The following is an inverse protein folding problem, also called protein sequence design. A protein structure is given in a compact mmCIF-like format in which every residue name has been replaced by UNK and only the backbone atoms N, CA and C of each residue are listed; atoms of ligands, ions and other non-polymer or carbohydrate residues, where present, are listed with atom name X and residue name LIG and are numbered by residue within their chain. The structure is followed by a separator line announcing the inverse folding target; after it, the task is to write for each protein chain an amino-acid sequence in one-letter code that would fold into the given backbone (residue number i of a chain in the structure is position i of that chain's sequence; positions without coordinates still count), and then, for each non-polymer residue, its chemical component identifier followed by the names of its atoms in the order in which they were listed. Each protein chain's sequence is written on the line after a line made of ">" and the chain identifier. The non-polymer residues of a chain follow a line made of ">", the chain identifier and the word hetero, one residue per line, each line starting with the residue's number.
data_IF_773444706295
#
_entry.id   IF_773444706295
#
_cell.length_a   1.000
_cell.length_b   1.000
_cell.length_c   1.000
_cell.angle_alpha   90.00
_cell.angle_beta   90.00
_cell.angle_gamma   90.00
#
_symmetry.space_group_name_H-M   'P 1'
#
loop_
_entity.id
_entity.type
_entity.pdbx_description
1 polymer ?
#
# COMPACT_ATOMS: atom_id res chain seq x y z
N UNK A 1 57.20 12.53 -1.30
CA UNK A 1 55.90 11.88 -1.15
C UNK A 1 55.14 13.33 -0.39
N UNK A 2 55.87 14.13 1.07
CA UNK A 2 54.86 15.11 1.12
C UNK A 2 54.10 16.00 0.41
N UNK A 3 54.99 16.79 -0.56
CA UNK A 3 54.63 17.49 -1.76
C UNK A 3 52.80 16.92 -2.51
N UNK A 4 53.35 15.58 -2.74
CA UNK A 4 51.61 15.07 -3.70
C UNK A 4 50.87 15.09 -2.81
N UNK A 5 51.10 14.44 -1.84
CA UNK A 5 49.83 14.93 -0.60
C UNK A 5 49.10 16.35 -0.58
N UNK A 6 49.75 17.16 -0.36
CA UNK A 6 49.43 18.26 -0.46
C UNK A 6 48.75 19.27 -1.81
N UNK A 7 49.24 18.61 -2.90
CA UNK A 7 48.95 18.72 -3.88
C UNK A 7 47.40 17.97 -4.36
N UNK A 8 47.35 17.02 -3.98
CA UNK A 8 45.67 15.77 -3.74
C UNK A 8 45.06 16.51 -2.69
N UNK A 9 45.03 17.21 -1.64
CA UNK A 9 43.97 17.45 -0.83
C UNK A 9 43.86 18.86 -1.35
N UNK A 10 44.97 20.26 -1.60
CA UNK A 10 44.45 21.47 -3.02
C UNK A 10 43.64 21.21 -3.58
N UNK A 11 43.51 19.45 -4.29
CA UNK A 11 42.61 19.23 -5.12
C UNK A 11 41.67 18.88 -4.83
N UNK A 12 41.50 18.58 -3.59
CA UNK A 12 39.95 18.26 -2.81
C UNK A 12 39.49 19.09 -2.51
N UNK A 13 39.90 20.52 -1.58
CA UNK A 13 39.73 21.45 -1.64
C UNK A 13 38.97 22.37 -3.29
N UNK A 14 38.46 21.33 -4.60
CA UNK A 14 37.77 21.68 -5.15
C UNK A 14 36.20 22.84 -4.50
N UNK A 15 37.10 24.25 -4.73
CA UNK A 15 36.27 25.59 -4.40
C UNK A 15 34.69 24.58 -4.97
N UNK A 16 33.62 24.65 -3.90
CA UNK A 16 32.31 24.67 -4.67
C UNK A 16 31.97 26.02 -4.78
N UNK A 17 32.27 26.00 -6.23
CA UNK A 17 31.93 26.68 -7.34
C UNK A 17 30.64 27.69 -6.30
N UNK A 18 30.72 29.07 -6.13
CA UNK A 18 29.47 29.36 -5.52
C UNK A 18 28.34 29.26 -6.00
N UNK A 19 28.00 28.96 -7.85
CA UNK A 19 26.95 28.41 -8.43
C UNK A 19 26.27 27.04 -7.88
N UNK A 20 27.27 25.89 -8.08
CA UNK A 20 27.18 24.32 -7.41
C UNK A 20 26.41 25.06 -5.98
N UNK A 21 27.29 25.77 -4.89
CA UNK A 21 26.51 25.70 -3.91
C UNK A 21 24.53 26.34 -3.61
N UNK A 22 24.70 27.22 -4.59
CA UNK A 22 23.47 27.84 -4.74
C UNK A 22 22.42 27.42 -5.34
N UNK A 23 23.15 26.69 -6.20
CA UNK A 23 21.68 25.05 -6.87
C UNK A 23 21.77 24.34 -6.44
N UNK A 24 22.70 23.67 -5.17
CA UNK A 24 22.43 22.76 -4.51
C UNK A 24 21.10 23.51 -3.52
N UNK A 25 21.26 24.96 -3.04
CA UNK A 25 20.17 25.46 -1.91
C UNK A 25 19.30 25.69 -2.41
N UNK A 26 19.36 26.06 -4.11
CA UNK A 26 17.68 25.90 -4.36
C UNK A 26 17.11 25.16 -4.92
N UNK A 27 18.45 23.67 -4.99
CA UNK A 27 17.01 22.85 -5.44
C UNK A 27 16.40 22.22 -3.70
N UNK A 28 17.39 22.25 -2.88
CA UNK A 28 16.76 21.78 -1.43
C UNK A 28 15.62 22.60 -0.83
N UNK A 29 15.58 23.92 -1.21
CA UNK A 29 14.27 25.15 -0.75
C UNK A 29 13.59 25.04 -1.67
N UNK A 30 13.30 24.43 -3.25
CA UNK A 30 11.97 23.96 -4.15
C UNK A 30 11.81 22.53 -3.63
N UNK A 31 12.77 21.85 -3.50
CA UNK A 31 12.38 20.33 -3.42
C UNK A 31 11.47 20.50 -2.01
N UNK A 32 11.57 21.19 -0.77
CA UNK A 32 11.11 21.04 0.45
C UNK A 32 9.89 21.87 0.30
N UNK A 33 10.12 23.74 0.35
CA UNK A 33 9.41 24.79 0.30
C UNK A 33 7.80 24.38 -0.52
N UNK A 34 8.02 24.11 -2.08
CA UNK A 34 7.20 23.49 -2.96
C UNK A 34 5.84 22.55 -2.34
N UNK A 35 6.51 21.29 -2.28
CA UNK A 35 5.78 20.15 -1.51
C UNK A 35 5.08 20.85 -0.28
N UNK A 36 5.84 21.17 0.65
CA UNK A 36 5.32 21.57 2.06
C UNK A 36 4.02 22.96 2.07
N UNK A 37 4.46 23.62 0.93
CA UNK A 37 2.86 24.77 1.03
C UNK A 37 2.08 24.23 0.34
N UNK A 38 2.26 23.78 -0.32
CA UNK A 38 1.00 22.56 -1.20
C UNK A 38 0.29 22.34 0.08
N UNK A 39 0.87 21.05 1.09
CA UNK A 39 0.46 20.73 1.94
C UNK A 39 -0.51 21.40 2.93
N UNK A 40 0.52 22.70 3.15
CA UNK A 40 -0.16 23.50 4.40
C UNK A 40 -1.56 24.34 3.71
N UNK A 41 -1.63 24.42 2.33
CA UNK A 41 -2.46 25.35 2.01
C UNK A 41 -3.92 23.62 2.23
N UNK A 42 -3.51 22.68 1.32
CA UNK A 42 -4.79 21.35 2.08
C UNK A 42 -4.95 21.34 3.21
N UNK A 43 -3.92 21.18 3.95
CA UNK A 43 -4.33 21.22 5.69
C UNK A 43 -5.56 21.73 5.85
N UNK A 44 -5.51 22.94 5.34
CA UNK A 44 -6.50 24.28 5.59
C UNK A 44 -8.12 23.58 5.57
N UNK A 45 -8.31 22.97 4.74
CA UNK A 45 -9.41 22.64 3.36
C UNK A 45 -9.90 21.32 3.71
N UNK A 46 -8.90 20.22 4.25
CA UNK A 46 -9.52 19.22 4.35
C UNK A 46 -8.40 18.47 5.84
N UNK A 47 -9.43 17.56 6.16
CA UNK A 47 -8.73 16.69 7.44
C UNK A 47 -7.31 16.04 6.95
N UNK A 48 -6.52 15.97 7.75
CA UNK A 48 -4.92 15.66 7.48
C UNK A 48 -4.73 14.58 7.56
N UNK A 49 -4.40 13.65 6.75
CA UNK A 49 -4.28 12.12 6.79
C UNK A 49 -2.78 11.90 6.77
N UNK A 50 -2.28 11.09 7.74
CA UNK A 50 -0.84 11.11 8.00
C UNK A 50 0.30 10.55 7.05
N UNK A 51 -0.75 10.31 5.90
CA UNK A 51 0.40 9.28 4.58
C UNK A 51 0.57 10.60 3.89
N UNK A 52 -0.59 11.82 3.97
CA UNK A 52 -0.42 13.07 2.91
C UNK A 52 1.44 13.44 3.33
N UNK A 53 1.83 13.63 4.85
CA UNK A 53 3.52 14.61 4.98
C UNK A 53 4.46 13.68 4.55
N UNK A 54 4.16 12.17 3.60
CA UNK A 54 5.22 11.77 3.20
C UNK A 54 6.26 12.13 2.39
N UNK A 55 6.16 13.37 1.46
CA UNK A 55 6.72 13.91 0.45
C UNK A 55 7.21 15.20 1.49
N UNK A 56 7.03 15.59 2.11
CA UNK A 56 7.92 16.58 2.96
C UNK A 56 9.06 15.67 3.80
N UNK A 57 9.00 14.90 3.93
CA UNK A 57 9.64 13.76 4.80
C UNK A 57 10.24 13.40 3.84
N UNK A 58 10.23 13.14 2.74
CA UNK A 58 11.44 12.43 1.46
C UNK A 58 12.40 13.27 1.26
N UNK A 59 11.46 14.76 1.38
CA UNK A 59 12.68 16.06 1.07
C UNK A 59 13.26 16.54 2.54
N UNK A 60 13.32 16.40 3.24
CA UNK A 60 14.15 16.18 4.80
C UNK A 60 15.16 14.93 4.43
N UNK A 61 14.88 13.83 4.06
CA UNK A 61 15.80 13.03 3.94
C UNK A 61 17.49 13.26 3.75
N UNK A 62 17.74 14.03 2.46
CA UNK A 62 19.08 14.52 2.43
C UNK A 62 19.58 15.28 3.34
N UNK A 63 19.18 16.39 4.01
CA UNK A 63 19.34 17.14 4.92
C UNK A 63 19.56 16.48 6.41
N UNK A 64 18.72 15.28 6.78
CA UNK A 64 19.29 14.07 7.82
C UNK A 64 20.52 13.74 7.51
N UNK A 65 21.03 13.19 6.13
CA UNK A 65 22.07 12.45 5.75
C UNK A 65 23.51 13.16 5.61
N UNK A 66 23.50 14.41 5.88
CA UNK A 66 24.22 15.72 5.94
C UNK A 66 24.43 15.90 7.43
N UNK A 67 23.79 15.95 8.51
CA UNK A 67 23.71 15.92 9.38
C UNK A 67 24.43 14.71 10.06
N UNK A 68 23.60 13.61 9.63
CA UNK A 68 24.40 12.23 10.62
C UNK A 68 26.05 12.28 10.07
N UNK A 69 26.34 12.49 8.77
CA UNK A 69 27.64 12.36 8.08
C UNK A 69 28.55 13.12 8.40
N UNK A 70 28.24 14.55 9.55
CA UNK A 70 28.88 15.90 9.64
C UNK A 70 29.07 15.67 11.21
N UNK A 71 28.36 14.67 12.01
CA UNK A 71 28.76 14.51 13.44
C UNK A 71 29.52 14.38 13.99
N UNK A 72 30.78 13.23 12.94
CA UNK A 72 32.00 12.71 13.37
C UNK A 72 33.12 13.22 13.03
N UNK A 73 33.16 14.97 12.54
CA UNK A 73 33.93 16.16 12.60
C UNK A 73 34.72 16.76 13.49
N UNK A 74 35.38 16.99 13.41
CA UNK A 74 36.50 17.35 15.17
C UNK A 74 35.88 19.32 14.95
N UNK A 75 34.86 20.21 14.39
CA UNK A 75 34.34 21.26 14.51
C UNK A 75 33.36 21.25 14.61
N UNK A 76 32.61 20.54 15.29
CA UNK A 76 30.88 20.27 15.46
C UNK A 76 30.65 21.16 16.89
N UNK A 77 29.92 22.35 16.50
CA UNK A 77 28.81 22.67 17.74
C UNK A 77 28.96 21.79 18.94
N UNK A 78 28.41 22.09 20.33
CA UNK A 78 28.11 21.37 21.34
C UNK A 78 26.73 20.76 21.02
N UNK A 79 25.80 21.68 20.48
CA UNK A 79 24.74 20.91 19.89
C UNK A 79 24.77 19.69 18.83
N UNK A 80 25.64 19.87 17.67
CA UNK A 80 26.19 19.20 17.02
C UNK A 80 26.71 17.33 17.62
N UNK A 81 27.58 18.01 18.42
CA UNK A 81 27.88 16.70 19.48
C UNK A 81 26.27 15.80 19.93
N UNK A 82 25.85 16.20 20.89
CA UNK A 82 24.81 15.42 21.52
C UNK A 82 23.78 15.02 20.50
N UNK A 83 22.98 15.66 19.76
CA UNK A 83 22.41 15.53 18.27
C UNK A 83 22.93 13.98 17.41
N UNK A 84 24.71 14.28 17.75
CA UNK A 84 25.33 12.66 17.15
C UNK A 84 25.29 11.42 17.92
N UNK A 85 25.41 11.97 19.00
CA UNK A 85 26.19 10.84 20.26
C UNK A 85 24.20 10.38 20.35
N UNK A 86 23.33 10.76 20.15
CA UNK A 86 21.81 10.17 20.55
C UNK A 86 21.46 9.92 19.12
N UNK A 87 21.87 9.65 18.25
CA UNK A 87 21.71 9.00 16.41
C UNK A 87 22.07 7.77 16.89
N UNK A 88 22.51 7.03 17.58
CA UNK A 88 23.19 5.76 17.02
C UNK A 88 22.24 4.96 18.12
N UNK A 89 21.95 5.50 19.19
CA UNK A 89 20.82 5.01 20.25
C UNK A 89 19.39 5.15 19.38
N UNK A 90 18.98 6.34 18.84
CA UNK A 90 17.82 6.10 18.15
C UNK A 90 17.82 5.22 16.82
N UNK A 91 18.81 4.55 16.32
CA UNK A 91 18.37 4.08 15.01
C UNK A 91 18.64 2.37 15.59
N UNK A 92 18.96 2.42 17.02
CA UNK A 92 19.31 0.79 17.45
C UNK A 92 18.17 1.07 17.96
N UNK A 93 17.23 1.90 18.39
CA UNK A 93 15.88 1.66 19.43
C UNK A 93 14.95 1.70 18.45
N UNK A 94 14.76 1.90 17.68
CA UNK A 94 14.04 2.19 16.15
C UNK A 94 14.31 0.92 15.17
N UNK A 95 15.23 0.45 14.94
CA UNK A 95 15.60 -1.02 14.68
C UNK A 95 14.96 -2.15 15.19
N UNK A 96 15.29 -1.96 16.80
CA UNK A 96 14.73 -3.06 17.81
C UNK A 96 13.12 -3.24 17.47
N UNK A 97 12.89 -1.73 17.88
CA UNK A 97 11.21 -1.51 17.66
C UNK A 97 10.38 -2.31 16.57
N UNK A 98 10.86 -1.91 15.18
CA UNK A 98 10.81 -2.27 14.24
C UNK A 98 10.88 -3.53 14.17
N UNK A 99 11.90 -4.75 14.26
CA UNK A 99 12.01 -6.16 14.34
C UNK A 99 10.93 -6.72 14.98
N UNK A 100 11.02 -6.20 16.28
CA UNK A 100 10.00 -6.60 17.18
C UNK A 100 8.35 -5.75 16.60
N UNK A 101 8.01 -5.22 16.62
CA UNK A 101 6.67 -4.80 15.81
C UNK A 101 6.80 -5.57 14.87
N UNK A 102 7.44 -6.17 13.45
CA UNK A 102 7.51 -6.97 12.59
C UNK A 102 7.20 -8.38 12.99
N UNK A 103 8.03 -8.79 13.32
CA UNK A 103 8.52 -9.72 14.50
C UNK A 103 6.84 -10.12 14.62
N UNK A 104 6.16 -9.43 15.58
CA UNK A 104 4.56 -9.82 16.35
C UNK A 104 3.60 -9.68 15.41
N UNK A 105 3.69 -8.69 14.25
CA UNK A 105 3.04 -8.86 13.21
C UNK A 105 3.18 -9.76 12.26
N UNK A 106 3.93 -10.54 11.73
CA UNK A 106 4.65 -11.81 10.73
C UNK A 106 3.88 -13.02 12.17
N UNK A 107 4.14 -13.17 13.33
CA UNK A 107 4.33 -14.47 13.81
C UNK A 107 3.75 -14.62 14.76
N UNK A 108 2.81 -13.23 14.97
CA UNK A 108 2.13 -13.10 16.59
C UNK A 108 3.03 -13.51 17.51
N UNK A 109 2.28 -13.00 18.92
CA UNK A 109 3.62 -13.39 20.19
C UNK A 109 2.68 -14.71 20.15
N UNK A 110 3.44 -15.54 20.98
CA UNK A 110 2.69 -16.81 22.03
C UNK A 110 2.05 -16.38 22.85
N UNK A 111 0.60 -16.63 23.34
CA UNK A 111 -0.26 -16.13 24.35
C UNK A 111 -1.14 -14.84 23.96
N UNK A 112 -0.59 -14.26 22.96
CA UNK A 112 -1.38 -12.94 22.49
C UNK A 112 -2.55 -13.34 21.09
N UNK A 113 -3.46 -12.93 21.44
CA UNK A 113 -4.69 -12.90 20.21
C UNK A 113 -3.66 -11.77 18.90
N UNK A 114 -3.51 -12.34 18.00
CA UNK A 114 -3.44 -11.53 16.46
C UNK A 114 -4.32 -10.61 16.72
N UNK A 115 -3.41 -9.02 16.40
CA UNK A 115 -4.93 -7.77 16.52
C UNK A 115 -6.15 -8.71 15.74
N UNK A 116 -7.16 -8.39 16.22
CA UNK A 116 -8.50 -8.64 15.43
C UNK A 116 -9.43 -7.29 15.53
N UNK A 117 -9.09 -7.67 14.00
CA UNK A 117 -9.94 -5.83 13.72
C UNK A 117 -9.13 -5.10 12.51
N UNK A 118 -7.96 -5.36 12.81
CA UNK A 118 -6.86 -4.76 11.75
C UNK A 118 -7.21 -5.62 10.54
N UNK A 119 -7.32 -5.23 9.05
CA UNK A 119 -7.11 -5.96 7.80
C UNK A 119 -5.39 -5.84 7.65
N UNK A 120 -5.05 -6.75 8.90
CA UNK A 120 -3.21 -7.09 8.52
C UNK A 120 -3.01 -7.31 7.03
N UNK A 121 -2.50 -6.76 6.71
CA UNK A 121 -1.52 -6.71 4.90
C UNK A 121 -0.87 -8.27 5.12
N UNK A 122 -1.40 -9.02 5.79
CA UNK A 122 -0.84 -10.47 5.71
C UNK A 122 -1.70 -11.64 5.13
N UNK A 123 -1.39 -12.11 4.78
CA UNK A 123 -1.74 -13.07 3.39
C UNK A 123 -2.46 -12.48 2.49
N UNK A 124 -2.07 -12.09 1.71
CA UNK A 124 -2.50 -10.87 0.87
C UNK A 124 -2.70 -12.59 -0.59
N UNK A 125 -1.40 -13.04 -0.47
CA UNK A 125 -1.25 -14.04 -1.59
C UNK A 125 -2.17 -14.98 -1.59
N UNK A 126 -2.23 -16.00 -0.38
CA UNK A 126 -3.15 -16.52 0.00
C UNK A 126 -4.73 -16.20 0.23
N UNK A 127 -5.36 -15.03 0.22
CA UNK A 127 -6.56 -13.99 -0.35
C UNK A 127 -6.71 -14.44 -1.66
N UNK A 128 -5.36 -14.11 -2.76
CA UNK A 128 -5.72 -14.20 -4.30
C UNK A 128 -6.02 -15.50 -4.59
N UNK A 129 -5.32 -16.70 -3.56
CA UNK A 129 -5.33 -17.94 -4.10
C UNK A 129 -6.69 -18.17 -4.27
N UNK A 130 -7.33 -17.82 -2.34
CA UNK A 130 -8.68 -18.52 -2.71
C UNK A 130 -9.77 -17.67 -3.49
N UNK A 131 -9.69 -16.31 -3.77
CA UNK A 131 -10.77 -15.61 -4.58
C UNK A 131 -10.47 -16.15 -6.35
N UNK A 132 -9.09 -16.72 -6.24
CA UNK A 132 -8.94 -17.16 -8.20
C UNK A 132 -9.61 -18.31 -7.94
N UNK A 133 -9.63 -19.31 -6.73
CA UNK A 133 -10.14 -20.51 -6.69
C UNK A 133 -11.60 -20.40 -7.04
N UNK A 134 -12.13 -19.31 -5.91
CA UNK A 134 -13.83 -19.18 -5.78
C UNK A 134 -14.29 -19.03 -7.33
N UNK A 135 -13.57 -18.10 -8.16
CA UNK A 135 -14.19 -17.29 -9.35
C UNK A 135 -14.03 -18.58 -10.52
N UNK A 136 -12.73 -19.17 -10.35
CA UNK A 136 -12.85 -20.70 -11.37
C UNK A 136 -13.96 -21.40 -10.72
N UNK A 137 -14.12 -22.07 -9.83
CA UNK A 137 -15.20 -23.14 -9.50
C UNK A 137 -16.55 -22.73 -9.67
N UNK A 138 -17.09 -21.12 -9.96
CA UNK A 138 -18.10 -20.82 -10.43
C UNK A 138 -17.73 -20.60 -11.56
N UNK A 139 -17.10 -20.78 -12.17
CA UNK A 139 -16.93 -20.55 -14.10
C UNK A 139 -17.54 -22.05 -14.18
N UNK A 140 -16.53 -22.94 -13.77
CA UNK A 140 -16.99 -24.36 -13.84
C UNK A 140 -18.23 -24.62 -13.81
N UNK A 141 -18.74 -24.29 -12.30
CA UNK A 141 -20.23 -24.17 -12.34
C UNK A 141 -21.10 -24.38 -13.48
N UNK A 142 -21.10 -23.84 -14.55
CA UNK A 142 -21.71 -23.46 -15.87
C UNK A 142 -21.77 -22.22 -15.69
N UNK A 143 -21.08 -21.52 -15.48
CA UNK A 143 -21.27 -20.18 -15.76
C UNK A 143 -19.68 -19.17 -16.65
N UNK A 144 -20.07 -18.12 -16.89
CA UNK A 144 -18.66 -17.35 -17.12
C UNK A 144 -17.90 -16.53 -15.75
N UNK A 145 -16.67 -16.58 -16.26
CA UNK A 145 -15.37 -16.10 -14.99
C UNK A 145 -16.27 -14.81 -14.64
N UNK A 146 -16.83 -14.91 -13.44
CA UNK A 146 -17.57 -13.45 -12.53
C UNK A 146 -16.54 -12.29 -12.15
N UNK A 147 -16.82 -11.31 -12.79
CA UNK A 147 -16.19 -9.94 -12.14
C UNK A 147 -15.68 -10.17 -10.92
N UNK A 148 -14.61 -9.94 -10.59
CA UNK A 148 -14.13 -9.40 -9.26
C UNK A 148 -13.91 -8.11 -8.06
N UNK A 149 -14.80 -7.93 -7.17
CA UNK A 149 -15.14 -6.67 -7.02
C UNK A 149 -14.92 -6.70 -5.26
N UNK A 150 -14.03 -5.97 -4.90
CA UNK A 150 -13.82 -5.52 -3.54
C UNK A 150 -14.96 -4.48 -3.32
N UNK A 151 -15.41 -4.94 -1.94
CA UNK A 151 -16.07 -3.85 -1.20
C UNK A 151 -15.38 -3.01 -0.38
N UNK A 152 -14.23 -2.04 -0.58
CA UNK A 152 -13.53 -1.19 -0.26
C UNK A 152 -13.05 -0.40 -0.99
N UNK A 153 -12.60 1.13 -0.68
CA UNK A 153 -12.06 2.26 -1.37
C UNK A 153 -11.61 1.76 -2.46
N UNK A 154 -9.78 0.64 -2.68
CA UNK A 154 -9.32 -0.04 -3.25
C UNK A 154 -8.67 -0.84 -3.10
N UNK A 155 -8.17 -1.54 -1.43
CA UNK A 155 -7.56 -2.47 -1.40
C UNK A 155 -7.61 -3.95 -1.74
N UNK A 156 -9.25 -4.40 -1.42
CA UNK A 156 -9.19 -5.93 -2.05
C UNK A 156 -9.21 -5.98 -3.51
N UNK A 157 -9.49 -5.03 -4.10
CA UNK A 157 -9.55 -5.18 -5.46
C UNK A 157 -7.93 -5.03 -6.51
N UNK A 158 -7.48 -3.95 -5.10
CA UNK A 158 -6.10 -3.89 -5.78
C UNK A 158 -4.89 -5.17 -5.59
N UNK A 159 -5.35 -5.74 -4.42
CA UNK A 159 -4.43 -7.10 -4.04
C UNK A 159 -5.34 -7.84 -5.13
N UNK A 160 -6.04 -8.13 -4.94
CA UNK A 160 -6.88 -9.58 -5.86
C UNK A 160 -6.73 -9.12 -7.15
N UNK A 161 -6.43 -8.00 -8.06
CA UNK A 161 -5.87 -7.85 -9.16
C UNK A 161 -4.15 -8.42 -9.22
N UNK A 162 -3.19 -7.99 -8.21
CA UNK A 162 -2.09 -8.45 -8.06
C UNK A 162 -2.02 -9.98 -7.82
N UNK A 163 -2.42 -10.43 -6.77
CA UNK A 163 -2.51 -11.96 -6.38
C UNK A 163 -3.05 -12.72 -7.05
N UNK A 164 -4.56 -12.54 -7.67
CA UNK A 164 -5.05 -13.65 -8.23
C UNK A 164 -5.22 -13.66 -9.34
N UNK A 165 -4.15 -12.76 -10.39
CA UNK A 165 -4.23 -12.42 -11.52
C UNK A 165 -3.34 -13.76 -11.95
N UNK A 166 -2.49 -13.90 -11.37
CA UNK A 166 -1.52 -15.02 -12.02
C UNK A 166 -2.14 -15.96 -12.16
N UNK A 167 -2.91 -16.64 -11.74
CA UNK A 167 -3.88 -18.07 -11.67
C UNK A 167 -5.14 -17.61 -12.41
N UNK A 168 -5.76 -16.82 -12.63
CA UNK A 168 -6.37 -16.56 -13.54
C UNK A 168 -6.23 -16.14 -15.02
N UNK A 169 -5.29 -15.82 -14.92
CA UNK A 169 -4.49 -15.71 -16.41
C UNK A 169 -4.24 -17.05 -16.99
N UNK A 170 -3.06 -18.09 -16.08
CA UNK A 170 -3.30 -19.10 -16.18
C UNK A 170 -4.60 -19.76 -17.37
N UNK A 171 -5.47 -19.48 -16.85
CA UNK A 171 -7.01 -20.20 -16.72
C UNK A 171 -7.54 -19.43 -18.41
N UNK A 172 -7.08 -18.20 -18.43
CA UNK A 172 -8.19 -17.28 -19.09
C UNK A 172 -7.18 -16.84 -20.52
N UNK A 173 -5.87 -17.08 -20.10
CA UNK A 173 -4.96 -17.68 -21.97
C UNK A 173 -5.69 -18.37 -22.64
N UNK A 174 -5.59 -19.56 -21.52
CA UNK A 174 -6.26 -20.87 -22.18
C UNK A 174 -7.60 -20.68 -23.21
N UNK A 175 -8.39 -19.74 -22.28
CA UNK A 175 -9.86 -19.60 -23.05
C UNK A 175 -10.21 -18.31 -23.85
N UNK A 176 -8.97 -17.81 -24.17
CA UNK A 176 -9.28 -16.36 -24.63
C UNK A 176 -10.27 -15.60 -23.68
N UNK A 177 -10.12 -15.38 -22.35
CA UNK A 177 -11.54 -15.16 -21.53
C UNK A 177 -10.71 -13.32 -20.89
N UNK A 178 -11.40 -12.63 -21.31
CA UNK A 178 -11.26 -11.18 -20.80
C UNK A 178 -11.20 -11.07 -18.98
N UNK A 179 -10.76 -10.57 -18.45
CA UNK A 179 -10.54 -10.28 -17.30
C UNK A 179 -11.32 -9.36 -16.70
N UNK A 180 -11.64 -9.63 -15.54
CA UNK A 180 -12.51 -8.17 -15.38
C UNK A 180 -12.55 -7.72 -14.07
N UNK A 181 -11.42 -6.75 -13.24
CA UNK A 181 -11.81 -6.28 -11.30
C UNK A 181 -12.49 -5.40 -11.46
N UNK A 182 -13.02 -4.58 -10.36
CA UNK A 182 -13.89 -3.88 -10.53
C UNK A 182 -14.03 -3.42 -9.28
N UNK A 183 -14.61 -2.21 -8.32
CA UNK A 183 -14.97 -1.84 -7.12
C UNK A 183 -16.12 -1.28 -6.72
N UNK A 184 -16.62 -0.94 -5.45
CA UNK A 184 -17.23 -0.61 -5.07
C UNK A 184 -18.67 0.44 -5.16
N UNK A 185 -17.94 1.15 -6.57
CA UNK A 185 -18.84 2.25 -7.52
C UNK A 185 -20.17 1.50 -8.18
N UNK A 186 -19.60 -0.33 -8.68
CA UNK A 186 -21.05 -0.75 -9.08
C UNK A 186 -21.94 -0.74 -8.02
N UNK A 187 -21.92 -0.26 -6.84
CA UNK A 187 -22.77 -0.31 -5.92
C UNK A 187 -23.43 1.09 -5.78
N UNK A 188 -22.99 1.94 -6.34
CA UNK A 188 -23.13 3.57 -6.10
C UNK A 188 -22.40 3.96 -4.48
N UNK A 189 -20.66 4.00 -4.96
CA UNK A 189 -20.04 4.21 -3.35
C UNK A 189 -18.77 4.42 -4.51
N UNK A 190 -17.35 4.92 -3.41
CA UNK A 190 -16.97 6.03 -3.98
C UNK A 190 -15.58 4.50 -3.89
N UNK A 191 -15.13 4.58 -5.42
CA UNK A 191 -13.80 3.31 -5.51
C UNK A 191 -12.88 3.67 -6.15
N UNK A 192 -12.20 5.36 -6.27
CA UNK A 192 -11.18 6.17 -6.75
C UNK A 192 -11.00 5.63 -7.97
N UNK A 193 -10.22 5.07 -8.86
CA UNK A 193 -9.79 4.74 -10.06
C UNK A 193 -10.48 3.65 -10.79
N UNK A 194 -10.61 2.98 -9.86
CA UNK A 194 -11.99 2.06 -9.99
C UNK A 194 -12.82 1.87 -10.86
N UNK A 195 -14.13 3.07 -10.86
CA UNK A 195 -14.62 3.74 -11.61
C UNK A 195 -14.12 4.24 -12.61
N UNK A 196 -12.79 4.63 -12.66
CA UNK A 196 -12.32 4.76 -14.57
C UNK A 196 -12.20 3.52 -15.54
N UNK A 197 -11.31 2.52 -14.72
CA UNK A 197 -11.03 1.36 -14.95
C UNK A 197 -12.31 0.71 -15.45
N UNK A 198 -12.99 0.36 -14.92
CA UNK A 198 -14.41 -0.65 -14.80
C UNK A 198 -15.14 -0.22 -14.81
N UNK A 199 -15.75 1.02 -15.75
CA UNK A 199 -16.93 1.72 -15.59
C UNK A 199 -17.89 1.09 -15.43
N UNK A 200 -18.97 0.69 -15.26
CA UNK A 200 -20.42 0.63 -15.15
C UNK A 200 -20.71 -0.92 -16.20
N UNK A 201 -20.95 0.20 -17.42
CA UNK A 201 -22.18 0.05 -18.80
C UNK A 201 -21.20 -0.97 -19.08
N UNK A 202 -19.74 -1.60 -18.79
CA UNK A 202 -18.93 -2.69 -19.49
C UNK A 202 -19.50 -4.01 -18.58
N UNK A 203 -20.48 -3.63 -17.60
CA UNK A 203 -19.82 -4.76 -16.21
C UNK A 203 -21.66 -5.25 -16.64
N UNK A 204 -22.66 -4.66 -16.71
CA UNK A 204 -24.19 -4.79 -17.40
C UNK A 204 -24.60 -6.59 -17.72
N UNK A 205 -24.93 -7.66 -17.13
CA UNK A 205 -25.75 -8.79 -17.03
C UNK A 205 -24.31 -9.69 -16.50
N UNK A 206 -23.24 -9.22 -16.36
CA UNK A 206 -21.98 -9.98 -15.61
C UNK A 206 -22.72 -10.94 -15.03
N UNK A 207 -22.42 -11.72 -13.99
CA UNK A 207 -21.78 -12.18 -12.97
C UNK A 207 -20.88 -11.27 -11.93
N UNK A 208 -20.92 -11.20 -10.71
CA UNK A 208 -20.13 -10.39 -10.11
C UNK A 208 -19.46 -10.93 -8.66
N UNK A 209 -18.29 -11.52 -8.34
CA UNK A 209 -18.00 -12.01 -6.95
C UNK A 209 -17.71 -11.06 -6.21
N UNK A 210 -18.63 -10.38 -5.25
CA UNK A 210 -18.03 -9.40 -4.05
C UNK A 210 -17.58 -9.74 -2.90
N UNK A 211 -16.21 -9.32 -3.01
CA UNK A 211 -15.12 -9.83 -1.64
C UNK A 211 -15.45 -8.97 -0.65
N UNK A 212 -15.36 -9.31 0.61
CA UNK A 212 -15.49 -8.05 1.94
C UNK A 212 -14.96 -8.86 2.87
N UNK A 213 -13.95 -7.53 4.30
CA UNK A 213 -13.89 -8.05 5.24
C UNK A 213 -14.74 -8.16 6.57
N UNK A 214 -15.79 -7.37 6.05
CA UNK A 214 -16.95 -7.52 6.74
C UNK A 214 -18.22 -7.93 6.22
N UNK A 215 -19.06 -8.82 6.74
CA UNK A 215 -20.04 -9.35 6.43
C UNK A 215 -21.41 -8.66 5.95
N UNK A 216 -21.89 -7.33 6.60
CA UNK A 216 -22.72 -6.74 6.54
C UNK A 216 -22.39 -5.85 5.03
N UNK A 217 -21.62 -5.63 4.84
CA UNK A 217 -21.50 -4.87 3.82
C UNK A 217 -21.87 -5.75 2.59
N UNK A 218 -21.49 -7.15 2.75
CA UNK A 218 -22.32 -7.96 1.34
C UNK A 218 -23.73 -8.22 1.62
N UNK A 219 -24.39 -7.79 2.44
CA UNK A 219 -25.83 -7.90 2.59
C UNK A 219 -26.83 -6.87 2.53
N UNK A 220 -26.18 -5.97 2.24
CA UNK A 220 -26.92 -4.16 2.23
C UNK A 220 -28.15 -4.05 1.27
N UNK A 221 -28.71 -3.21 1.18
CA UNK A 221 -30.26 -3.16 0.38
C UNK A 221 -29.49 -2.81 -0.97
N UNK A 222 -28.47 -1.90 -1.31
CA UNK A 222 -27.82 -1.75 -2.15
C UNK A 222 -27.05 -2.35 -2.96
N UNK A 223 -26.64 -3.51 -2.42
CA UNK A 223 -26.17 -4.36 -3.49
C UNK A 223 -27.58 -5.57 -3.88
N UNK A 224 -28.48 -5.86 -3.37
CA UNK A 224 -29.87 -6.43 -3.82
C UNK A 224 -30.40 -5.96 -4.73
N UNK A 225 -30.43 -4.30 -4.84
CA UNK A 225 -31.52 -3.90 -5.75
C UNK A 225 -30.01 -4.08 -7.17
N UNK A 226 -29.39 -4.44 -7.47
CA UNK A 226 -28.47 -4.18 -8.68
C UNK A 226 -28.32 -5.68 -9.33
N UNK A 227 -28.95 -6.96 -8.98
CA UNK A 227 -28.85 -7.77 -9.58
C UNK A 227 -30.28 -8.67 -9.12
N UNK A 228 -30.40 -9.45 -10.48
CA UNK A 228 -31.13 -10.46 -10.57
C UNK A 228 -31.61 -11.38 -9.66
N UNK A 229 -30.59 -12.29 -9.44
CA UNK A 229 -30.21 -13.42 -8.10
C UNK A 229 -28.99 -12.70 -7.24
N UNK A 230 -28.93 -13.65 -6.01
CA UNK A 230 -28.06 -13.07 -5.18
C UNK A 230 -27.49 -14.62 -4.61
N UNK A 231 -26.21 -15.19 -4.47
CA UNK A 231 -26.06 -16.30 -3.84
C UNK A 231 -26.12 -16.14 -2.36
N UNK A 232 -25.90 -16.79 -1.66
CA UNK A 232 -25.58 -17.11 -0.26
C UNK A 232 -24.06 -15.89 -0.06
N UNK A 233 -24.02 -15.24 1.73
CA UNK A 233 -23.21 -15.22 1.90
C UNK A 233 -21.93 -16.19 2.47
N UNK A 234 -20.85 -16.27 2.11
CA UNK A 234 -19.97 -17.58 2.40
C UNK A 234 -18.69 -16.64 3.13
N UNK A 235 -18.80 -17.53 4.60
CA UNK A 235 -17.47 -17.17 5.19
C UNK A 235 -16.23 -18.19 4.82
N UNK A 236 -15.37 -17.75 4.63
CA UNK A 236 -14.06 -17.96 3.71
C UNK A 236 -12.98 -17.66 4.80
N UNK A 237 -12.34 -18.48 5.90
CA UNK A 237 -11.33 -18.79 6.82
C UNK A 237 -9.81 -18.27 6.09
N UNK A 238 -8.85 -17.24 5.80
CA UNK A 238 -8.36 -17.73 5.72
C UNK A 238 -6.94 -17.77 6.19
N UNK A 239 -5.58 -19.27 5.43
CA UNK A 239 -5.21 -19.41 6.76
C UNK A 239 -3.53 -19.94 5.78
N UNK A 240 -2.78 -18.94 6.56
CA UNK A 240 -1.11 -19.47 6.37
C UNK A 240 -0.95 -21.32 7.20
N UNK A 241 -0.17 -22.17 6.08
CA UNK A 241 0.16 -22.92 7.03
C UNK A 241 -0.96 -23.67 8.07
N UNK A 242 -2.25 -23.65 7.85
CA UNK A 242 -3.23 -23.98 8.50
C UNK A 242 -3.55 -23.59 10.17
N UNK A 243 -2.99 -22.22 9.99
CA UNK A 243 -3.60 -21.04 10.79
C UNK A 243 -4.68 -20.46 10.21
N UNK A 244 -5.68 -20.05 10.64
CA UNK A 244 -6.90 -18.79 10.32
C UNK A 244 -5.92 -17.58 10.58
N UNK A 245 -5.54 -16.67 9.81
CA UNK A 245 -4.97 -15.45 9.98
C UNK A 245 -5.77 -13.79 9.86
N UNK A 246 -7.17 -14.66 8.83
CA UNK A 246 -7.71 -13.54 8.34
C UNK A 246 -9.56 -14.58 8.17
N UNK A 247 -10.32 -13.49 7.81
CA UNK A 247 -11.90 -14.37 7.64
C UNK A 247 -11.95 -13.49 6.22
N UNK A 248 -12.22 -14.03 5.13
CA UNK A 248 -12.62 -13.13 4.13
C UNK A 248 -14.61 -13.27 3.91
N UNK A 249 -15.15 -12.49 3.58
CA UNK A 249 -16.26 -12.34 3.71
C UNK A 249 -16.89 -12.82 1.69
N UNK A 250 -17.33 -13.53 0.95
CA UNK A 250 -17.65 -13.25 -0.54
C UNK A 250 -19.04 -13.35 -0.53
N UNK A 251 -19.95 -13.04 -2.11
CA UNK A 251 -20.95 -13.67 -2.17
C UNK A 251 -21.20 -13.52 -3.41
N UNK A 252 -21.79 -14.27 -4.84
CA UNK A 252 -21.98 -14.03 -6.20
C UNK A 252 -22.92 -13.33 -6.42
N UNK A 253 -23.29 -12.15 -6.96
CA UNK A 253 -24.73 -11.63 -7.53
C UNK A 253 -24.52 -12.12 -9.22
N UNK A 254 -25.54 -12.59 -9.36
CA UNK A 254 -25.72 -12.52 -11.26
C UNK A 254 -26.99 -11.70 -12.07
N UNK A 255 -26.56 -11.23 -13.11
CA UNK A 255 -27.50 -10.02 -13.62
C UNK A 255 -27.28 -9.01 -13.27
N UNK A 256 -25.99 -8.33 -13.71
CA UNK A 256 -25.98 -7.20 -12.96
C UNK A 256 -26.51 -6.01 -14.16
N UNK A 257 -27.15 -5.13 -13.03
CA UNK A 257 -28.68 -4.40 -13.91
C UNK A 257 -27.79 -3.01 -14.15
#
# INVERSE_FOLDING_TARGET
>A
MRALVRLCRKRLSVVEEPTARNKRRLFMLVFSLVPLSVFVLHSIQAPPKLNWTGPVWLAVLPAMAVLVNQSGKTAATWWQRHVGSFWGATVLGLALFYLVGFSYIALGMPGTKILKGMPLPTAWQELGHEVAGIALNEEHRGGELPLIVGLDPYWISSEMRFYALPEILEEARTHNKTLYFGGQHLFERGSLMWDYWSPVEKVRGRAILMCSFERDKLGGRNIRRHFERLGPIVDSPIRIKKRAVSMLYWRVGYGYR
#
